data_IF_028581701209
#
_entry.id   IF_028581701209
#
_cell.length_a   1.000
_cell.length_b   1.000
_cell.length_c   1.000
_cell.angle_alpha   90.00
_cell.angle_beta   90.00
_cell.angle_gamma   90.00
#
_symmetry.space_group_name_H-M   'P 1'
#
loop_
_entity.id
_entity.type
_entity.pdbx_description
1 polymer ?
#
# COMPACT_ATOMS: atom_id res chain seq x y z
N UNK A 1 -4.00 47.40 -6.31
CA UNK A 1 -4.73 46.09 -5.71
C UNK A 1 -3.99 44.97 -6.12
N UNK A 2 -3.01 45.01 -6.84
CA UNK A 2 -1.73 43.98 -7.34
C UNK A 2 -1.12 43.45 -6.13
N UNK A 3 -1.10 44.78 -4.99
CA UNK A 3 0.24 44.41 -3.66
C UNK A 3 -0.97 42.90 -2.90
N UNK A 4 -1.93 43.36 -2.60
CA UNK A 4 -2.99 42.35 -2.35
C UNK A 4 -3.07 41.28 -2.80
N UNK A 5 -2.87 41.08 -4.12
CA UNK A 5 -2.94 39.77 -4.97
C UNK A 5 -1.47 39.38 -4.89
N UNK A 6 -0.32 40.17 -4.89
CA UNK A 6 0.50 38.85 -4.52
C UNK A 6 0.97 38.43 -2.72
N UNK A 7 0.56 39.49 -1.65
CA UNK A 7 0.63 38.61 -0.46
C UNK A 7 -0.08 37.69 -0.56
N UNK A 8 -1.33 37.20 -1.39
CA UNK A 8 -2.38 36.62 -0.93
C UNK A 8 -1.81 35.39 -2.21
N UNK A 9 -1.78 35.49 -3.10
CA UNK A 9 -0.93 34.42 -4.26
C UNK A 9 0.23 33.61 -3.42
N UNK A 10 1.35 34.16 -3.18
CA UNK A 10 2.65 34.12 -1.83
C UNK A 10 1.97 33.28 -1.06
N UNK A 11 1.19 33.91 0.07
CA UNK A 11 1.04 33.11 1.37
C UNK A 11 -0.16 31.77 0.68
N UNK A 12 -0.37 31.58 -0.08
CA UNK A 12 -1.29 30.48 -0.67
C UNK A 12 -0.33 29.28 -1.41
N UNK A 13 0.91 29.60 -1.73
CA UNK A 13 2.05 28.75 -2.60
C UNK A 13 2.51 28.23 -1.34
N UNK A 14 3.01 29.31 -0.30
CA UNK A 14 3.71 29.07 1.09
C UNK A 14 2.64 27.76 1.67
N UNK A 15 1.33 28.11 1.81
CA UNK A 15 0.57 27.09 2.24
C UNK A 15 0.69 25.83 1.97
N UNK A 16 0.62 25.59 0.36
CA UNK A 16 0.52 24.26 -0.65
C UNK A 16 1.73 23.87 -0.52
N UNK A 17 3.22 24.53 -0.24
CA UNK A 17 4.47 23.89 0.00
C UNK A 17 4.70 23.23 1.07
N UNK A 18 4.12 24.19 2.16
CA UNK A 18 3.91 23.84 3.43
C UNK A 18 2.68 22.19 3.76
N UNK A 19 2.10 22.01 2.73
CA UNK A 19 1.23 21.01 3.29
C UNK A 19 1.71 19.71 2.02
N UNK A 20 2.42 19.90 1.01
CA UNK A 20 3.47 19.09 0.54
C UNK A 20 4.76 18.09 1.74
N UNK A 21 5.61 19.28 2.08
CA UNK A 21 6.59 18.96 3.11
C UNK A 21 6.57 18.38 4.02
N UNK A 22 6.31 19.39 5.43
CA UNK A 22 6.26 18.98 6.70
C UNK A 22 4.73 18.84 7.53
N UNK A 23 4.05 19.07 6.77
CA UNK A 23 2.36 18.88 6.34
C UNK A 23 1.76 17.66 6.67
N UNK A 24 2.26 17.04 5.16
CA UNK A 24 2.10 15.29 5.33
C UNK A 24 3.23 14.14 5.81
N UNK A 25 4.12 14.59 5.68
CA UNK A 25 5.12 13.85 6.33
C UNK A 25 5.55 13.66 8.09
N UNK A 26 5.37 14.96 8.56
CA UNK A 26 4.82 14.83 10.25
C UNK A 26 3.60 14.10 10.62
N UNK A 27 3.98 12.90 11.44
CA UNK A 27 2.40 12.14 12.21
C UNK A 27 1.91 13.91 13.14
N UNK A 28 2.98 14.86 13.60
CA UNK A 28 2.39 15.95 14.91
C UNK A 28 1.72 17.09 14.02
N UNK A 29 1.95 17.11 12.52
CA UNK A 29 1.67 18.48 11.94
C UNK A 29 -0.33 18.66 12.21
N UNK A 30 0.01 19.70 11.64
CA UNK A 30 -1.29 20.55 12.12
C UNK A 30 -2.24 19.68 11.06
N UNK A 31 -1.76 19.51 9.86
CA UNK A 31 -2.83 19.07 8.84
C UNK A 31 -3.18 17.55 9.44
N UNK A 32 -2.54 16.57 10.10
CA UNK A 32 -2.65 15.41 10.17
C UNK A 32 -3.91 15.28 11.49
N UNK A 33 -4.07 16.81 11.63
CA UNK A 33 -4.94 16.67 12.91
C UNK A 33 -6.84 17.41 12.60
N UNK A 34 -6.35 17.89 11.07
CA UNK A 34 -7.96 18.06 11.00
C UNK A 34 -8.88 16.55 9.56
N UNK A 35 -9.91 16.59 10.30
CA UNK A 35 -10.80 15.82 10.09
C UNK A 35 -10.61 15.18 8.38
N UNK A 36 -10.34 13.80 7.41
CA UNK A 36 -10.34 13.78 6.32
C UNK A 36 -11.38 14.22 5.93
N UNK A 37 -12.60 14.61 5.79
CA UNK A 37 -13.88 14.95 5.62
C UNK A 37 -13.70 16.41 4.95
N UNK A 38 -12.70 17.26 5.87
CA UNK A 38 -12.28 18.88 5.40
C UNK A 38 -11.29 18.75 4.20
N UNK A 39 -10.69 18.30 3.91
CA UNK A 39 -9.77 18.09 2.90
C UNK A 39 -10.35 18.44 1.50
N UNK A 40 -11.10 18.14 0.89
CA UNK A 40 -11.73 18.88 -0.34
C UNK A 40 -12.46 20.27 -0.32
N UNK A 41 -13.33 20.19 0.99
CA UNK A 41 -13.78 21.91 1.46
C UNK A 41 -12.58 22.76 1.75
N UNK A 42 -11.34 22.47 2.71
CA UNK A 42 -10.27 23.16 2.13
C UNK A 42 -9.43 23.43 1.08
N UNK A 43 -9.42 22.33 -0.13
CA UNK A 43 -8.72 22.27 -1.67
C UNK A 43 -9.60 23.77 -2.37
N UNK A 44 -11.09 23.41 -2.31
CA UNK A 44 -12.12 24.59 -2.91
C UNK A 44 -11.97 25.64 -2.39
N UNK A 45 -11.81 26.10 -1.25
CA UNK A 45 -11.29 27.57 -0.99
C UNK A 45 -10.03 27.48 -1.39
N UNK A 46 -9.10 27.09 -1.04
CA UNK A 46 -7.74 27.29 -1.71
C UNK A 46 -7.66 28.02 -3.22
N UNK A 47 -8.90 26.95 -4.01
CA UNK A 47 -9.04 27.53 -5.41
C UNK A 47 -9.62 28.55 -5.78
N UNK A 48 -10.51 28.88 -5.23
CA UNK A 48 -11.51 30.39 -5.10
C UNK A 48 -10.52 31.65 -4.30
N UNK A 49 -9.85 31.37 -3.50
CA UNK A 49 -8.47 32.24 -3.20
C UNK A 49 -7.27 32.49 -4.51
N UNK A 50 -6.97 31.15 -5.10
CA UNK A 50 -6.46 31.84 -6.05
C UNK A 50 -7.43 32.24 -7.40
N UNK A 51 -8.36 32.03 -7.39
CA UNK A 51 -9.28 33.35 -8.67
C UNK A 51 -8.96 34.17 -8.02
N UNK A 52 -9.71 34.63 -6.88
CA UNK A 52 -9.82 36.25 -6.23
C UNK A 52 -8.34 36.51 -6.54
N UNK A 53 -7.14 35.80 -6.13
CA UNK A 53 -5.87 36.81 -6.25
C UNK A 53 -5.67 36.69 -7.52
N UNK A 54 -5.42 35.76 -8.90
CA UNK A 54 -5.70 36.53 -10.07
C UNK A 54 -6.27 37.17 -10.74
N UNK A 55 -7.63 37.42 -10.12
CA UNK A 55 -8.51 38.89 -10.33
C UNK A 55 -7.99 40.06 -9.80
N UNK A 56 -7.35 40.05 -8.71
CA UNK A 56 -6.59 41.28 -8.53
C UNK A 56 -5.46 41.54 -8.94
N UNK A 57 -4.35 40.66 -9.32
CA UNK A 57 -3.58 41.05 -10.36
C UNK A 57 -3.95 41.69 -11.45
N UNK A 58 -4.94 41.39 -12.28
CA UNK A 58 -5.47 41.75 -13.69
C UNK A 58 -6.15 42.71 -13.41
N UNK A 59 -6.40 43.30 -12.30
CA UNK A 59 -7.03 44.77 -11.90
C UNK A 59 -6.60 45.55 -11.60
N UNK A 60 -5.41 45.44 -11.03
CA UNK A 60 -3.95 45.50 -10.30
C UNK A 60 -2.80 46.25 -11.06
N UNK A 61 -2.92 45.62 -12.51
CA UNK A 61 -1.98 45.71 -13.47
C UNK A 61 -1.78 46.88 -13.77
N UNK A 62 -2.44 47.96 -13.75
CA UNK A 62 -2.42 49.40 -14.19
C UNK A 62 -1.22 50.05 -13.47
N UNK A 63 -1.41 49.56 -12.32
CA UNK A 63 -0.73 50.64 -11.27
C UNK A 63 0.75 50.18 -11.04
N UNK A 64 0.86 48.65 -10.87
CA UNK A 64 2.29 48.04 -10.64
C UNK A 64 2.29 46.79 -11.09
N UNK A 65 2.93 47.11 -12.66
CA UNK A 65 2.64 45.97 -13.56
C UNK A 65 3.98 44.40 -13.31
N UNK A 66 4.90 44.84 -12.59
CA UNK A 66 5.64 43.84 -12.34
C UNK A 66 5.17 42.97 -11.11
N UNK A 67 4.59 43.47 -10.07
CA UNK A 67 4.07 43.01 -8.98
C UNK A 67 2.43 41.99 -9.55
N UNK A 68 1.84 42.72 -10.16
CA UNK A 68 0.73 41.85 -10.88
C UNK A 68 1.60 40.84 -11.69
N UNK A 69 2.70 40.55 -12.18
CA UNK A 69 3.19 39.79 -13.16
C UNK A 69 3.72 38.65 -12.39
N UNK A 70 4.39 39.04 -10.94
CA UNK A 70 4.76 37.82 -10.11
C UNK A 70 3.66 37.34 -9.15
N UNK A 71 2.81 37.76 -9.31
CA UNK A 71 1.15 37.01 -8.51
C UNK A 71 1.15 36.19 -9.27
N UNK A 72 0.69 36.60 -10.79
CA UNK A 72 0.32 36.17 -11.73
C UNK A 72 0.95 34.72 -11.94
N UNK A 73 2.37 34.70 -11.36
CA UNK A 73 3.02 33.86 -11.90
C UNK A 73 3.19 32.98 -10.36
N UNK A 74 2.99 33.08 -9.23
CA UNK A 74 2.53 32.40 -8.41
C UNK A 74 1.03 31.64 -8.32
N UNK A 75 0.07 32.34 -8.57
CA UNK A 75 -1.35 31.78 -8.84
C UNK A 75 -0.78 30.91 -9.87
N UNK A 76 0.00 30.84 -11.10
CA UNK A 76 0.00 29.74 -11.94
C UNK A 76 0.78 28.22 -11.58
N UNK A 77 2.00 28.96 -10.67
CA UNK A 77 2.35 27.57 -9.71
C UNK A 77 1.48 27.27 -9.25
N UNK A 78 1.07 27.57 -8.33
CA UNK A 78 0.38 27.16 -6.68
C UNK A 78 -1.56 26.64 -7.33
N UNK A 79 -1.75 27.27 -8.34
CA UNK A 79 -2.64 26.56 -8.94
C UNK A 79 -2.20 24.57 -9.82
N UNK A 80 -0.68 24.70 -10.07
CA UNK A 80 -0.46 23.56 -10.60
C UNK A 80 -0.08 22.43 -9.45
N UNK A 81 0.63 22.88 -8.43
CA UNK A 81 0.43 21.99 -7.25
C UNK A 81 -1.40 21.89 -5.93
N UNK A 82 -1.80 22.58 -6.12
CA UNK A 82 -3.37 22.86 -5.91
C UNK A 82 -3.64 21.40 -6.74
N UNK A 83 -3.88 21.26 -8.16
CA UNK A 83 -3.86 20.54 -8.81
C UNK A 83 -3.68 18.62 -8.85
N UNK A 84 -2.16 19.00 -7.98
CA UNK A 84 -1.34 17.55 -7.59
C UNK A 84 -2.31 17.33 -6.65
N UNK A 85 -2.49 18.19 -5.68
CA UNK A 85 -3.09 18.16 -4.53
C UNK A 85 -4.41 17.40 -4.30
N UNK A 86 -5.22 17.97 -5.42
CA UNK A 86 -6.55 17.85 -5.85
C UNK A 86 -7.17 16.30 -6.27
N UNK A 87 -5.79 15.65 -6.86
CA UNK A 87 -5.83 14.40 -7.62
C UNK A 87 -5.14 13.39 -6.40
N UNK A 88 -4.23 13.71 -5.94
CA UNK A 88 -3.84 12.62 -4.71
C UNK A 88 -5.24 12.45 -3.84
N UNK A 89 -6.44 13.56 -3.50
CA UNK A 89 -6.77 13.45 -2.52
C UNK A 89 -8.49 12.86 -2.94
N UNK A 90 -8.70 13.67 -4.31
CA UNK A 90 -10.22 13.09 -5.13
C UNK A 90 -9.42 11.27 -5.22
N UNK A 91 -7.86 10.95 -5.22
CA UNK A 91 -7.57 9.75 -5.65
C UNK A 91 -7.71 8.71 -4.37
N UNK A 92 -7.83 9.83 -3.08
CA UNK A 92 -7.27 8.82 -1.84
C UNK A 92 -8.31 7.58 -1.59
N UNK A 93 -7.65 6.21 -1.23
CA UNK A 93 -7.54 4.88 -0.97
C UNK A 93 -8.38 4.52 -2.68
N UNK A 94 -7.95 4.86 -3.30
CA UNK A 94 -8.07 3.97 -4.99
C UNK A 94 -6.81 3.90 -5.73
N UNK A 95 -6.75 2.96 -5.97
CA UNK A 95 -5.59 2.11 -6.74
C UNK A 95 -5.44 3.59 -8.14
N UNK A 96 -3.99 3.81 -8.58
CA UNK A 96 -3.71 4.44 -9.93
C UNK A 96 -4.77 3.47 -11.14
N UNK A 97 -5.56 4.16 -11.95
CA UNK A 97 -5.57 3.47 -13.28
C UNK A 97 -4.36 2.53 -13.73
N UNK A 98 -4.63 1.38 -14.03
CA UNK A 98 -3.57 0.17 -14.46
C UNK A 98 -2.41 -0.25 -13.10
N UNK A 99 -1.96 0.32 -12.54
CA UNK A 99 -1.63 -0.22 -10.98
C UNK A 99 -1.71 -1.86 -10.88
N UNK A 100 -3.36 -2.27 -11.13
CA UNK A 100 -3.22 -3.60 -10.40
C UNK A 100 -3.67 -3.98 -11.96
N UNK A 101 -3.69 -5.23 -11.94
CA UNK A 101 -4.75 -6.31 -12.96
C UNK A 101 -5.89 -7.04 -11.76
N UNK A 102 -7.25 -7.02 -12.47
CA UNK A 102 -8.10 -7.57 -11.97
C UNK A 102 -8.76 -8.70 -12.68
N UNK A 103 -7.55 -8.98 -13.15
CA UNK A 103 -8.42 -10.43 -14.21
C UNK A 103 -6.60 -11.40 -14.45
N UNK A 104 -7.29 -12.79 -14.75
CA UNK A 104 -6.24 -13.44 -15.07
C UNK A 104 -5.77 -13.32 -16.72
N UNK A 105 -6.08 -12.43 -17.58
CA UNK A 105 -6.16 -12.16 -18.62
C UNK A 105 -4.75 -12.09 -19.00
N UNK A 106 -4.05 -11.21 -18.16
CA UNK A 106 -2.63 -10.71 -18.49
C UNK A 106 -1.89 -11.24 -17.21
N UNK A 107 -2.07 -12.23 -16.60
CA UNK A 107 -1.29 -12.71 -15.50
C UNK A 107 -0.50 -14.09 -16.13
N UNK A 108 1.00 -13.44 -16.13
CA UNK A 108 1.78 -14.83 -17.09
C UNK A 108 1.29 -16.52 -16.26
N UNK A 109 1.66 -17.34 -17.97
CA UNK A 109 0.64 -18.44 -18.21
C UNK A 109 0.90 -19.43 -16.72
N UNK A 110 3.16 -19.16 -16.18
CA UNK A 110 3.28 -20.37 -15.31
C UNK A 110 3.03 -19.76 -13.39
N UNK A 111 2.39 -18.62 -14.07
CA UNK A 111 1.89 -18.26 -12.03
C UNK A 111 0.25 -18.75 -12.29
N UNK A 112 -0.16 -18.38 -13.52
CA UNK A 112 -1.62 -18.97 -13.11
C UNK A 112 -1.92 -20.14 -13.32
N UNK A 113 -1.12 -21.11 -13.76
CA UNK A 113 -0.95 -22.56 -13.67
C UNK A 113 -0.82 -22.93 -12.13
N UNK A 114 0.63 -22.25 -11.42
CA UNK A 114 0.81 -22.37 -9.94
C UNK A 114 -0.54 -21.82 -9.04
N UNK A 115 -0.88 -21.09 -9.30
CA UNK A 115 -2.36 -20.46 -8.31
C UNK A 115 -3.26 -20.99 -8.82
N UNK A 116 -3.93 -21.53 -9.89
CA UNK A 116 -4.49 -22.91 -10.10
C UNK A 116 -4.03 -24.15 -8.88
N UNK A 117 -3.19 -24.56 -9.24
CA UNK A 117 -2.71 -26.07 -8.55
C UNK A 117 -2.35 -25.28 -7.01
N UNK A 118 -2.76 -24.39 -6.25
CA UNK A 118 -2.82 -24.06 -4.94
C UNK A 118 -4.30 -23.79 -4.97
N UNK A 119 -5.46 -23.23 -5.57
CA UNK A 119 -6.17 -23.32 -5.19
C UNK A 119 -7.13 -24.47 -5.20
N UNK A 120 -6.75 -25.32 -5.95
CA UNK A 120 -7.10 -26.74 -5.80
C UNK A 120 -6.71 -27.66 -4.71
N UNK A 121 -5.72 -27.48 -4.75
CA UNK A 121 -4.95 -28.09 -3.44
C UNK A 121 -5.94 -27.26 -2.26
N UNK A 122 -6.12 -26.01 -2.05
CA UNK A 122 -6.85 -25.53 -1.24
C UNK A 122 -8.34 -26.26 -1.25
N UNK A 123 -8.70 -26.77 -1.91
CA UNK A 123 -10.90 -27.74 -2.41
C UNK A 123 -11.07 -26.02 -3.24
N UNK A 124 -11.02 -25.22 -3.81
CA UNK A 124 -11.15 -24.20 -4.44
C UNK A 124 -10.77 -24.28 -6.25
N UNK A 125 -11.55 -23.20 -6.81
CA UNK A 125 -10.97 -23.11 -7.94
C UNK A 125 -10.80 -21.83 -8.58
N UNK A 126 -10.37 -21.10 -9.64
CA UNK A 126 -10.02 -19.88 -10.04
C UNK A 126 -10.92 -18.95 -9.72
N UNK A 127 -12.45 -19.33 -10.02
CA UNK A 127 -13.65 -18.91 -9.59
C UNK A 127 -13.62 -18.26 -8.67
N UNK A 128 -13.14 -19.31 -7.51
CA UNK A 128 -12.75 -18.37 -6.08
C UNK A 128 -12.21 -17.00 -5.89
N UNK A 129 -11.22 -16.82 -7.05
CA UNK A 129 -10.32 -15.72 -6.91
C UNK A 129 -11.03 -14.51 -6.53
N UNK A 130 -10.60 -13.79 -5.53
CA UNK A 130 -10.73 -12.61 -5.34
C UNK A 130 -10.12 -11.75 -5.57
N UNK A 131 -9.57 -10.86 -6.49
CA UNK A 131 -8.47 -9.68 -7.12
C UNK A 131 -8.71 -8.36 -6.05
N UNK A 132 -7.74 -8.16 -5.71
CA UNK A 132 -7.58 -6.72 -4.88
C UNK A 132 -6.08 -5.91 -4.20
N UNK A 133 -6.63 -4.89 -4.14
CA UNK A 133 -5.29 -4.42 -3.53
C UNK A 133 -4.25 -4.61 -2.67
N UNK A 134 -3.04 -4.00 -2.75
CA UNK A 134 -2.30 -5.01 -1.36
C UNK A 134 -2.81 -4.49 -0.19
N UNK A 135 -2.56 -3.44 -0.12
CA UNK A 135 -3.55 -3.04 1.59
C UNK A 135 -4.68 -3.37 2.34
N UNK A 136 -5.35 -3.94 0.75
CA UNK A 136 -6.48 -4.72 1.67
C UNK A 136 -6.50 -6.08 1.54
N UNK A 137 -6.12 -6.77 1.05
CA UNK A 137 -4.99 -8.34 1.01
C UNK A 137 -5.11 -8.39 2.58
N UNK A 138 -4.56 -8.04 3.37
CA UNK A 138 -4.45 -8.91 5.06
C UNK A 138 -5.41 -8.82 5.65
N UNK A 139 -6.85 -7.91 5.52
CA UNK A 139 -8.05 -7.20 5.82
C UNK A 139 -8.95 -8.33 5.71
N UNK A 140 -9.15 -8.60 4.74
CA UNK A 140 -10.33 -10.04 4.33
C UNK A 140 -10.41 -10.56 5.29
N UNK A 141 -11.64 -10.82 6.00
CA UNK A 141 -11.90 -12.60 6.32
C UNK A 141 -12.39 -13.50 5.39
N UNK A 142 -11.58 -14.45 5.15
CA UNK A 142 -11.48 -15.52 4.52
C UNK A 142 -12.71 -16.29 4.42
N UNK A 143 -14.11 -16.16 4.09
CA UNK A 143 -15.22 -16.82 3.67
C UNK A 143 -14.29 -18.43 3.08
N UNK A 144 -14.99 -19.51 4.01
CA UNK A 144 -14.43 -20.82 3.02
C UNK A 144 -14.58 -21.36 2.01
N UNK A 145 -14.63 -20.41 0.97
CA UNK A 145 -14.44 -20.85 -0.46
C UNK A 145 -14.28 -19.91 -1.44
N UNK A 146 -13.39 -18.88 -0.80
CA UNK A 146 -12.54 -17.93 -1.61
C UNK A 146 -10.95 -17.58 -1.20
N UNK A 147 -10.06 -17.21 -2.15
CA UNK A 147 -8.67 -16.57 -1.74
C UNK A 147 -9.04 -15.35 -2.50
N UNK A 148 -7.42 -14.35 -1.70
CA UNK A 148 -7.58 -13.23 -2.72
C UNK A 148 -6.32 -12.87 -3.14
N UNK A 149 -6.18 -12.57 -4.06
CA UNK A 149 -5.30 -12.24 -5.41
C UNK A 149 -4.92 -11.00 -5.24
N UNK A 150 -3.43 -10.44 -5.75
CA UNK A 150 -3.08 -8.75 -5.84
C UNK A 150 -2.20 -9.55 -7.09
N UNK A 151 -2.37 -8.88 -8.09
CA UNK A 151 -1.97 -9.17 -9.80
C UNK A 151 -1.13 -7.57 -9.95
N UNK A 152 -0.11 -7.36 -10.27
CA UNK A 152 0.39 -6.30 -10.93
C UNK A 152 1.37 -6.36 -12.43
N UNK A 153 0.97 -5.82 -13.40
CA UNK A 153 1.62 -5.92 -14.46
C UNK A 153 1.90 -7.95 -14.99
N UNK A 154 0.97 -8.26 -14.62
CA UNK A 154 0.48 -9.64 -15.04
C UNK A 154 1.58 -10.68 -14.40
N UNK A 155 2.08 -10.09 -12.97
CA UNK A 155 2.46 -10.98 -11.70
C UNK A 155 1.90 -10.85 -10.47
N UNK A 156 1.69 -11.91 -9.95
CA UNK A 156 1.42 -12.17 -8.86
C UNK A 156 2.37 -11.66 -7.56
N UNK A 157 1.58 -10.94 -6.94
CA UNK A 157 2.44 -9.90 -5.53
C UNK A 157 1.98 -10.14 -4.49
N UNK A 158 1.06 -10.09 -4.20
CA UNK A 158 0.55 -10.37 -2.55
C UNK A 158 -0.30 -11.82 -2.62
N UNK A 159 -0.88 -12.86 -2.02
CA UNK A 159 -1.80 -13.77 -2.29
C UNK A 159 -1.93 -14.12 -0.70
N UNK A 160 -3.46 -14.49 -0.58
CA UNK A 160 -3.67 -14.56 0.49
C UNK A 160 -5.08 -16.19 0.56
N UNK A 161 -3.79 -16.92 1.14
CA UNK A 161 -5.05 -18.49 1.48
C UNK A 161 -5.31 -18.90 3.09
N UNK A 162 -5.74 -17.74 3.71
CA UNK A 162 -5.84 -18.14 4.93
C UNK A 162 -6.75 -18.71 5.18
N UNK A 163 -6.90 -19.79 6.10
CA UNK A 163 -8.44 -20.51 6.38
C UNK A 163 -8.62 -21.58 5.56
N UNK A 164 -7.37 -21.88 4.59
CA UNK A 164 -7.34 -23.14 3.82
C UNK A 164 -6.54 -23.64 3.88
N UNK A 165 -6.75 -25.40 4.04
CA UNK A 165 -5.77 -26.17 3.98
C UNK A 165 -4.77 -26.21 3.06
N UNK A 166 -3.22 -26.13 3.25
CA UNK A 166 -2.14 -25.87 2.14
C UNK A 166 -0.94 -26.94 2.48
N UNK A 167 -1.20 -28.49 1.59
CA UNK A 167 -0.05 -29.20 1.72
C UNK A 167 1.14 -28.92 0.88
N UNK A 168 1.02 -28.31 -0.58
CA UNK A 168 2.52 -28.12 -1.37
C UNK A 168 2.66 -26.72 -1.30
N UNK A 169 3.86 -26.46 -0.42
CA UNK A 169 4.45 -25.37 -0.59
C UNK A 169 5.40 -24.80 -1.25
N UNK A 170 5.74 -26.28 -2.17
CA UNK A 170 6.88 -25.52 -3.78
C UNK A 170 6.51 -24.78 -4.73
N UNK A 171 4.93 -24.82 -5.29
CA UNK A 171 4.44 -24.13 -6.01
C UNK A 171 4.80 -22.58 -5.63
N UNK A 172 5.12 -22.20 -4.63
CA UNK A 172 5.38 -20.82 -4.35
C UNK A 172 7.06 -20.41 -4.83
N UNK A 173 7.58 -21.31 -5.22
CA UNK A 173 8.66 -21.26 -5.89
C UNK A 173 8.49 -20.31 -7.50
N UNK A 174 7.05 -20.58 -7.93
CA UNK A 174 7.07 -20.34 -9.52
C UNK A 174 6.10 -18.85 -9.20
N UNK A 175 6.05 -18.12 -8.19
CA UNK A 175 5.38 -16.63 -8.37
C UNK A 175 6.50 -15.88 -7.71
N UNK A 176 7.93 -15.27 -8.77
CA UNK A 176 8.81 -14.68 -8.22
C UNK A 176 8.67 -13.32 -8.00
N UNK A 177 7.57 -12.89 -8.37
CA UNK A 177 7.12 -11.43 -7.39
C UNK A 177 6.36 -11.33 -6.33
N UNK A 178 5.95 -12.29 -5.85
CA UNK A 178 4.91 -12.75 -4.54
C UNK A 178 6.41 -12.09 -3.11
N UNK A 179 5.70 -10.49 -2.75
CA UNK A 179 6.17 -10.30 -1.75
C UNK A 179 5.44 -10.07 -0.69
N UNK A 180 4.18 -10.25 -0.52
CA UNK A 180 3.33 -10.76 0.58
C UNK A 180 2.43 -12.06 0.86
N UNK A 181 2.69 -12.46 1.40
CA UNK A 181 1.72 -14.12 1.38
C UNK A 181 1.16 -14.43 3.04
N UNK A 182 -0.05 -14.83 2.81
CA UNK A 182 -0.85 -14.68 4.47
C UNK A 182 -1.12 -16.06 3.91
N UNK A 183 -0.44 -17.07 5.40
CA UNK A 183 -1.54 -18.38 5.46
C UNK A 183 -1.58 -18.88 7.12
N UNK A 184 -2.83 -18.12 7.04
CA UNK A 184 -3.05 -18.09 8.69
C UNK A 184 -3.86 -19.16 8.51
N UNK A 185 -3.86 -20.01 9.79
CA UNK A 185 -4.87 -21.30 9.76
C UNK A 185 -5.20 -22.33 8.64
N UNK A 186 -3.99 -22.52 7.98
CA UNK A 186 -3.47 -23.54 6.68
C UNK A 186 -2.90 -25.33 7.41
N UNK A 187 -3.14 -25.23 8.35
CA UNK A 187 -3.05 -26.69 9.62
C UNK A 187 -1.24 -26.79 8.75
N UNK A 188 -0.34 -25.70 8.87
CA UNK A 188 1.02 -25.94 8.57
C UNK A 188 2.01 -26.52 9.69
N UNK A 189 2.95 -27.36 9.65
CA UNK A 189 3.50 -27.75 10.30
C UNK A 189 5.53 -27.67 10.08
N UNK A 190 5.34 -27.44 9.01
CA UNK A 190 6.66 -27.48 8.22
C UNK A 190 6.58 -26.17 7.10
N UNK A 191 7.28 -25.43 6.74
CA UNK A 191 7.81 -24.48 6.06
C UNK A 191 9.09 -25.26 4.71
N UNK A 192 9.67 -26.22 4.39
CA UNK A 192 10.90 -26.22 4.14
C UNK A 192 10.27 -26.48 2.37
N UNK A 193 9.45 -26.70 2.29
CA UNK A 193 9.13 -25.94 0.55
C UNK A 193 8.68 -24.51 0.30
N UNK A 194 8.53 -23.96 0.93
CA UNK A 194 8.15 -22.68 0.85
C UNK A 194 9.55 -22.20 0.23
N UNK A 195 9.82 -21.74 -0.95
CA UNK A 195 11.14 -20.61 -1.63
C UNK A 195 10.28 -19.70 -2.17
N UNK A 196 10.81 -18.16 -1.92
CA UNK A 196 10.38 -16.84 -2.50
C UNK A 196 11.31 -16.12 -1.96
N UNK A 197 12.21 -15.76 -3.22
CA UNK A 197 13.19 -14.57 -2.58
C UNK A 197 12.82 -13.22 -2.45
N UNK A 198 11.49 -12.56 -2.99
CA UNK A 198 11.49 -11.49 -2.87
C UNK A 198 9.86 -11.18 -1.87
N UNK A 199 10.12 -12.06 -0.51
CA UNK A 199 9.10 -12.18 -0.02
C UNK A 199 9.57 -11.35 1.44
N UNK A 200 8.82 -10.48 1.49
CA UNK A 200 9.25 -9.20 2.42
C UNK A 200 8.18 -9.24 3.99
N UNK A 201 6.86 -10.12 3.55
CA UNK A 201 5.95 -10.45 4.21
C UNK A 201 5.08 -11.31 4.86
N UNK A 202 5.01 -12.00 5.62
CA UNK A 202 4.76 -13.27 5.92
C UNK A 202 3.69 -13.49 7.09
N UNK A 203 2.73 -14.24 6.95
CA UNK A 203 1.99 -14.49 8.08
C UNK A 203 1.24 -16.02 7.69
N UNK A 204 1.79 -16.75 8.96
CA UNK A 204 1.91 -18.18 8.91
C UNK A 204 0.96 -18.15 10.83
N UNK A 205 0.31 -17.62 11.30
CA UNK A 205 -0.27 -17.86 12.44
C UNK A 205 -1.38 -18.32 12.82
N UNK A 206 -1.65 -19.08 13.80
CA UNK A 206 -2.74 -19.91 13.88
C UNK A 206 -2.51 -21.67 13.00
N UNK A 207 -1.05 -21.77 12.81
CA UNK A 207 -0.77 -22.69 12.53
C UNK A 207 0.39 -24.14 13.66
N UNK A 208 0.89 -25.25 13.30
CA UNK A 208 1.45 -26.15 14.19
C UNK A 208 2.69 -25.91 13.81
N UNK A 209 2.72 -24.83 13.19
CA UNK A 209 4.84 -24.79 13.17
C UNK A 209 5.96 -24.64 14.90
N UNK A 210 6.54 -25.84 14.70
CA UNK A 210 7.83 -25.95 15.64
C UNK A 210 8.81 -25.17 16.01
N UNK A 211 9.23 -24.75 14.61
CA UNK A 211 10.66 -24.23 14.48
C UNK A 211 10.72 -23.05 13.24
N UNK A 212 10.97 -22.59 12.86
CA UNK A 212 11.73 -21.49 11.97
C UNK A 212 12.84 -21.98 10.93
N UNK A 213 13.57 -22.73 11.42
CA UNK A 213 14.92 -23.43 10.60
C UNK A 213 14.60 -23.83 9.14
N UNK A 214 12.88 -23.93 8.82
CA UNK A 214 12.55 -24.59 7.90
C UNK A 214 12.24 -23.50 6.66
N UNK A 215 12.19 -22.11 7.05
CA UNK A 215 11.90 -20.73 6.12
C UNK A 215 13.34 -20.23 5.44
N UNK A 216 14.22 -21.23 5.28
CA UNK A 216 15.31 -21.28 4.90
C UNK A 216 15.60 -20.54 3.15
N UNK A 217 14.15 -21.19 2.71
CA UNK A 217 13.51 -20.13 1.29
C UNK A 217 13.30 -18.71 1.27
N UNK A 218 13.48 -18.26 2.29
CA UNK A 218 12.44 -16.73 2.31
C UNK A 218 13.87 -15.70 2.63
N UNK A 219 14.89 -15.78 2.48
CA UNK A 219 15.77 -15.05 2.87
C UNK A 219 15.56 -13.35 3.05
N UNK A 220 14.17 -13.15 2.85
CA UNK A 220 14.13 -11.73 2.58
C UNK A 220 13.06 -11.00 3.08
N UNK A 221 12.48 -11.94 3.88
CA UNK A 221 11.26 -11.69 5.08
C UNK A 221 11.83 -10.69 5.96
N UNK A 222 11.27 -9.60 6.33
CA UNK A 222 11.05 -8.04 6.71
C UNK A 222 10.03 -8.38 7.63
N UNK A 223 8.88 -9.13 7.75
CA UNK A 223 7.74 -8.81 8.50
C UNK A 223 6.87 -10.32 8.74
N UNK A 224 7.21 -10.99 9.86
CA UNK A 224 6.72 -12.32 10.08
C UNK A 224 6.08 -12.14 11.44
N UNK A 225 4.80 -12.57 11.09
CA UNK A 225 3.81 -13.07 11.99
C UNK A 225 3.85 -14.44 12.19
N UNK A 226 3.61 -15.31 13.28
CA UNK A 226 3.52 -16.72 13.25
C UNK A 226 2.67 -16.88 15.09
N UNK A 227 1.98 -15.79 14.92
CA UNK A 227 0.98 -15.92 16.58
C UNK A 227 0.56 -17.46 16.44
N UNK A 228 -0.01 -17.82 17.73
CA UNK A 228 -0.49 -19.39 18.28
C UNK A 228 -0.15 -20.23 17.23
N UNK A 229 0.97 -20.47 16.95
CA UNK A 229 2.22 -21.82 16.31
C UNK A 229 2.33 -22.18 17.80
N UNK A 230 3.42 -23.46 17.78
CA UNK A 230 4.18 -24.23 18.72
C UNK A 230 5.70 -23.94 18.61
N UNK A 231 6.21 -22.66 18.67
CA UNK A 231 7.30 -22.33 18.89
C UNK A 231 7.71 -22.64 20.31
N UNK A 232 9.12 -22.97 20.31
CA UNK A 232 9.56 -23.46 21.81
C UNK A 232 10.82 -21.92 22.12
N UNK A 233 10.89 -21.54 20.72
CA UNK A 233 12.53 -20.57 20.67
C UNK A 233 12.66 -19.87 19.73
N UNK A 234 13.22 -18.99 19.38
CA UNK A 234 13.41 -17.87 18.43
C UNK A 234 14.01 -18.34 17.17
N UNK A 235 14.73 -19.74 17.34
CA UNK A 235 16.22 -20.37 16.61
C UNK A 235 15.71 -20.54 15.21
N UNK A 236 16.54 -19.96 14.11
CA UNK A 236 16.18 -19.88 13.00
C UNK A 236 15.75 -18.99 12.45
N UNK A 237 15.69 -17.31 13.39
CA UNK A 237 15.64 -15.80 13.11
C UNK A 237 16.46 -15.50 12.64
N UNK A 238 17.92 -15.88 12.98
CA UNK A 238 18.79 -15.64 12.02
C UNK A 238 19.61 -15.43 10.58
N UNK A 239 18.67 -16.16 10.24
CA UNK A 239 18.29 -16.44 8.72
C UNK A 239 17.94 -15.11 7.78
N UNK A 240 16.90 -14.20 8.59
CA UNK A 240 16.89 -13.19 7.72
C UNK A 240 17.69 -11.73 8.44
N UNK A 241 17.93 -11.29 7.39
CA UNK A 241 19.10 -10.02 7.52
C UNK A 241 18.47 -8.70 7.40
N UNK A 242 17.27 -8.47 7.10
CA UNK A 242 16.23 -7.22 7.06
C UNK A 242 14.91 -7.55 7.88
N UNK A 243 15.09 -7.68 8.93
CA UNK A 243 13.55 -8.61 10.01
C UNK A 243 13.73 -7.18 10.32
N UNK A 244 12.48 -6.76 10.27
CA UNK A 244 11.98 -4.75 10.74
C UNK A 244 10.99 -5.39 11.75
N UNK A 245 10.14 -6.57 11.77
CA UNK A 245 9.15 -6.88 13.11
C UNK A 245 8.78 -7.77 13.22
N UNK A 246 8.38 -8.40 14.18
CA UNK A 246 8.15 -9.75 14.34
C UNK A 246 6.68 -9.70 15.23
N UNK A 247 6.13 -11.08 15.65
CA UNK A 247 4.71 -11.23 16.54
C UNK A 247 4.89 -12.41 16.34
N UNK A 248 5.37 -13.30 17.74
CA UNK A 248 5.15 -14.69 17.98
C UNK A 248 4.51 -14.87 19.66
N UNK A 249 3.06 -13.77 19.60
CA UNK A 249 2.35 -14.25 20.57
C UNK A 249 1.48 -15.69 20.66
N UNK A 250 0.74 -16.21 21.77
CA UNK A 250 0.76 -17.33 22.13
C UNK A 250 1.16 -18.62 21.77
N UNK A 251 2.58 -18.52 21.71
CA UNK A 251 3.32 -19.80 21.11
C UNK A 251 4.04 -19.99 22.60
N UNK A 252 3.92 -21.64 23.21
CA UNK A 252 5.04 -21.98 24.04
C UNK A 252 6.25 -21.43 24.34
N UNK A 253 6.83 -20.41 24.34
CA UNK A 253 8.36 -19.97 24.75
C UNK A 253 8.80 -20.36 25.58
N UNK A 254 10.45 -20.78 25.94
CA UNK A 254 11.08 -21.11 27.23
C UNK A 254 12.16 -19.77 27.27
#
# INVERSE_FOLDING_TARGET
>A
MAIRSLLLSFALTCFLGYSFTVGLTDPNSFLKKIPDWLSIPMLLVCFLLYLLATWWAFKGFGDHKITALLSLGFCAFGLGLYATAFFMEAGHGRAAPGQYDYDFSRLDPAEKAAVEQLANGAGMGLQNAVFTEHWHIAQSANPSNRFEICVQKGRVTALNLSDHRISDLALFSKLPALGDLYLKNCHLFDMSGLQSEKLGRLDVSDNQIVDLKTLRGCPNVQWLFAKNNQLKSTDGLEQFREIVSTDFTGNPMH
#
